data_IF_143179548347
#
_entry.id   IF_143179548347
#
_cell.length_a   1.000
_cell.length_b   1.000
_cell.length_c   1.000
_cell.angle_alpha   90.00
_cell.angle_beta   90.00
_cell.angle_gamma   90.00
#
_symmetry.space_group_name_H-M   'P 1'
#
loop_
_entity.id
_entity.type
_entity.pdbx_description
1 polymer ?
#
# COMPACT_ATOMS: atom_id res chain seq x y z
N UNK A 1 0.12 -16.79 -15.57
CA UNK A 1 0.61 -15.72 -14.67
C UNK A 1 0.44 -15.38 -13.61
N UNK A 2 0.97 -15.87 -12.02
CA UNK A 2 1.09 -16.39 -10.95
C UNK A 2 0.03 -15.03 -10.45
N UNK A 3 -0.91 -15.23 -9.69
CA UNK A 3 -1.65 -13.70 -8.68
C UNK A 3 -0.38 -13.13 -8.13
N UNK A 4 -0.04 -11.75 -7.95
CA UNK A 4 0.82 -11.08 -7.25
C UNK A 4 0.28 -9.70 -6.79
N UNK A 5 0.98 -8.90 -5.91
CA UNK A 5 0.33 -7.56 -5.77
C UNK A 5 1.25 -6.78 -6.74
N UNK A 6 1.04 -5.80 -7.26
CA UNK A 6 1.14 -5.29 -8.83
C UNK A 6 1.27 -3.69 -8.07
N UNK A 7 0.48 -2.79 -7.50
CA UNK A 7 0.86 -1.96 -6.67
C UNK A 7 0.07 -1.56 -5.53
N UNK A 8 0.32 -0.60 -4.79
CA UNK A 8 -0.19 0.51 -3.36
C UNK A 8 -0.40 1.56 -3.55
N UNK A 9 -1.27 1.51 -3.93
CA UNK A 9 -2.16 3.32 -4.13
C UNK A 9 -2.28 3.99 -2.74
N UNK A 10 -1.73 5.24 -2.34
CA UNK A 10 -1.83 5.92 -1.40
C UNK A 10 -2.10 7.63 -1.00
N UNK A 11 -2.49 8.19 -0.71
CA UNK A 11 -2.61 9.38 -1.19
C UNK A 11 -1.84 10.43 0.04
N UNK A 12 -1.39 11.29 -0.69
CA UNK A 12 -0.35 12.49 -0.18
C UNK A 12 -0.94 13.75 -0.65
N UNK A 13 0.16 14.77 -0.13
CA UNK A 13 -0.25 15.90 0.23
C UNK A 13 0.77 17.03 -0.10
N UNK A 14 2.10 16.17 -0.43
CA UNK A 14 3.11 16.82 -0.91
C UNK A 14 3.97 16.30 -1.84
N UNK A 15 4.22 16.32 -3.39
CA UNK A 15 5.20 15.48 -3.87
C UNK A 15 6.71 15.57 -3.84
N UNK A 16 7.64 16.75 -3.46
CA UNK A 16 8.45 17.32 -2.91
C UNK A 16 8.86 16.32 -1.64
N UNK A 17 7.96 16.55 -0.73
CA UNK A 17 8.44 15.74 0.50
C UNK A 17 8.29 14.11 0.37
N UNK A 18 7.26 13.31 -0.68
CA UNK A 18 7.22 12.42 -0.99
C UNK A 18 8.86 11.69 -1.41
N UNK A 19 9.02 12.96 -2.72
CA UNK A 19 10.53 12.64 -3.19
C UNK A 19 11.79 12.36 -2.26
N UNK A 20 11.73 13.12 -1.24
CA UNK A 20 12.73 13.46 0.04
C UNK A 20 12.80 12.38 0.70
N UNK A 21 11.29 11.89 1.06
CA UNK A 21 11.37 10.34 1.77
C UNK A 21 11.56 9.43 1.30
N UNK A 22 10.98 9.03 0.05
CA UNK A 22 10.97 7.75 -0.90
C UNK A 22 12.37 7.49 -1.41
N UNK A 23 12.15 8.17 -1.78
CA UNK A 23 13.88 8.26 -2.95
C UNK A 23 15.23 8.42 -1.88
N UNK A 24 15.39 9.89 -1.71
CA UNK A 24 16.26 10.13 -0.62
C UNK A 24 16.86 9.38 0.28
N UNK A 25 15.90 8.84 1.14
CA UNK A 25 16.06 8.54 2.49
C UNK A 25 15.93 6.82 2.66
N UNK A 26 14.88 6.27 1.68
CA UNK A 26 13.92 4.90 1.19
C UNK A 26 14.88 4.29 0.12
N UNK A 27 15.45 5.21 -0.48
CA UNK A 27 16.38 4.29 -1.40
C UNK A 27 15.43 3.84 -2.62
N UNK A 28 14.19 4.55 -2.63
CA UNK A 28 12.68 4.13 -3.70
C UNK A 28 13.57 5.01 -4.94
N UNK A 29 13.55 4.12 -6.31
CA UNK A 29 13.71 4.67 -7.75
C UNK A 29 11.96 5.54 -7.67
N UNK A 30 12.31 6.01 -8.71
CA UNK A 30 11.14 7.31 -9.15
C UNK A 30 10.80 6.60 -10.66
N UNK A 31 9.42 5.99 -10.68
CA UNK A 31 9.54 5.58 -12.02
C UNK A 31 8.58 6.44 -13.47
N UNK A 32 7.53 6.64 -12.29
CA UNK A 32 6.36 7.89 -13.24
C UNK A 32 5.94 8.81 -12.79
N UNK A 33 5.56 10.17 -13.52
CA UNK A 33 4.49 11.18 -13.09
C UNK A 33 3.56 11.22 -14.44
N UNK A 34 2.46 11.31 -13.87
CA UNK A 34 1.37 11.51 -14.38
C UNK A 34 -0.15 12.05 -13.78
N UNK A 35 -1.31 11.42 -14.48
CA UNK A 35 -2.43 11.93 -13.54
C UNK A 35 -2.87 10.49 -12.90
N UNK A 36 -3.79 10.32 -11.91
CA UNK A 36 -4.58 9.36 -11.78
C UNK A 36 -5.51 8.90 -12.55
N UNK A 37 -5.63 7.72 -12.90
CA UNK A 37 -6.24 6.99 -13.96
C UNK A 37 -8.19 7.01 -13.30
N UNK A 38 -8.24 7.36 -12.13
CA UNK A 38 -9.38 7.79 -11.45
C UNK A 38 -10.02 8.64 -11.77
N UNK A 39 -8.80 10.11 -11.46
CA UNK A 39 -9.18 11.45 -11.31
C UNK A 39 -8.17 12.24 -12.41
N UNK A 40 -8.27 12.35 -13.79
CA UNK A 40 -6.85 13.32 -14.65
C UNK A 40 -6.38 14.26 -13.85
N UNK A 41 -7.17 15.01 -13.19
CA UNK A 41 -7.05 16.17 -12.27
C UNK A 41 -6.36 15.49 -11.81
N UNK A 42 -6.13 15.00 -10.90
CA UNK A 42 -5.13 14.37 -9.57
C UNK A 42 -3.80 13.62 -9.98
N UNK A 43 -2.77 14.55 -9.84
CA UNK A 43 -1.17 14.25 -9.77
C UNK A 43 -0.95 12.46 -9.42
N UNK A 44 -0.12 11.58 -9.95
CA UNK A 44 -0.15 10.20 -9.68
C UNK A 44 1.48 10.29 -9.59
N UNK A 45 2.55 10.14 -8.99
CA UNK A 45 3.55 9.62 -8.99
C UNK A 45 4.10 8.14 -8.31
N UNK A 46 4.82 7.14 -9.09
CA UNK A 46 5.07 5.99 -9.09
C UNK A 46 6.09 6.01 -8.61
N UNK A 47 6.57 4.87 -7.96
CA UNK A 47 8.10 4.80 -7.00
C UNK A 47 7.80 3.03 -6.78
N UNK A 48 9.19 2.76 -6.86
CA UNK A 48 9.58 0.99 -6.59
C UNK A 48 10.81 1.32 -6.32
N UNK A 49 11.21 -0.33 -5.09
CA UNK A 49 12.18 -0.71 -4.61
C UNK A 49 12.92 -1.23 -6.03
N UNK A 50 14.58 -0.73 -5.77
CA UNK A 50 15.14 -1.32 -6.96
C UNK A 50 15.12 -2.96 -6.82
N UNK A 51 14.79 -3.91 -6.44
CA UNK A 51 14.60 -5.15 -6.65
C UNK A 51 13.57 -5.77 -6.71
N UNK A 52 12.60 -4.42 -6.77
CA UNK A 52 10.48 -5.19 -6.73
C UNK A 52 10.52 -4.74 -8.00
N UNK A 53 9.61 -5.30 -8.34
CA UNK A 53 8.11 -4.95 -9.55
C UNK A 53 7.13 -4.33 -8.94
N UNK A 54 6.86 -4.21 -7.74
CA UNK A 54 5.56 -3.50 -7.45
C UNK A 54 5.53 -2.23 -7.22
N UNK A 55 4.62 -1.66 -7.64
CA UNK A 55 4.84 0.01 -7.38
C UNK A 55 4.22 0.44 -6.04
N UNK A 56 4.67 1.67 -5.42
CA UNK A 56 4.26 2.58 -4.76
C UNK A 56 3.40 3.63 -5.65
N UNK A 57 2.07 3.56 -5.80
CA UNK A 57 1.75 5.17 -6.10
C UNK A 57 1.49 5.87 -5.37
N UNK A 58 1.52 7.16 -5.23
CA UNK A 58 1.54 8.27 -4.45
C UNK A 58 0.11 9.42 -5.37
N UNK A 59 -1.09 9.25 -4.59
CA UNK A 59 -2.15 10.32 -5.69
C UNK A 59 -2.21 11.87 -4.58
N UNK A 60 -1.64 12.59 -5.33
CA UNK A 60 -2.24 13.78 -4.57
C UNK A 60 -3.08 14.88 -4.21
N UNK A 61 -3.54 15.25 -2.65
CA UNK A 61 -4.54 15.40 -3.02
C UNK A 61 -4.30 16.49 -1.66
N UNK A 62 -3.98 18.15 -1.99
CA UNK A 62 -3.03 18.81 -1.37
C UNK A 62 -4.11 19.43 -0.13
N UNK A 63 -5.72 19.79 -0.33
CA UNK A 63 -6.67 20.05 0.32
C UNK A 63 -7.73 18.88 0.92
N UNK A 64 -7.20 17.97 0.86
CA UNK A 64 -8.60 16.41 1.39
C UNK A 64 -7.58 16.79 3.38
N UNK A 65 -8.66 16.55 3.56
CA UNK A 65 -8.49 15.79 5.17
C UNK A 65 -7.16 15.06 5.31
N UNK A 66 -6.60 14.63 6.75
CA UNK A 66 -5.91 13.80 7.27
C UNK A 66 -6.97 12.87 7.50
N UNK A 67 -6.45 11.36 6.33
CA UNK A 67 -7.00 9.86 7.19
C UNK A 67 -6.76 9.67 8.20
N UNK A 68 -8.34 8.51 8.97
CA UNK A 68 -7.99 8.04 10.49
C UNK A 68 -8.08 6.72 9.85
N UNK A 69 -7.00 5.88 10.71
CA UNK A 69 -7.23 3.98 10.38
C UNK A 69 -8.15 4.15 11.26
N UNK A 70 -8.69 2.69 10.93
CA UNK A 70 -9.76 2.29 11.42
C UNK A 70 -10.15 0.69 11.11
N UNK A 71 -11.14 -0.15 11.09
CA UNK A 71 -11.45 -1.30 10.05
C UNK A 71 -11.52 -0.75 8.65
N UNK A 72 -11.19 -1.42 7.89
CA UNK A 72 -11.38 -1.36 6.85
C UNK A 72 -10.34 -0.69 6.09
N UNK A 73 -8.71 -0.73 6.91
CA UNK A 73 -7.32 0.00 5.98
C UNK A 73 -6.59 -1.03 6.06
N UNK A 74 -5.50 -0.28 5.54
CA UNK A 74 -4.65 -1.15 5.08
C UNK A 74 -3.59 -0.08 6.35
N UNK A 75 -2.97 -1.01 7.27
CA UNK A 75 -2.07 -0.45 8.81
C UNK A 75 -0.84 0.08 8.24
N UNK A 76 -0.17 -0.60 7.26
CA UNK A 76 1.26 -0.63 7.38
C UNK A 76 1.91 -0.87 6.23
N UNK A 77 2.69 0.15 5.42
CA UNK A 77 3.44 -0.88 4.49
C UNK A 77 4.44 -1.73 5.08
N UNK A 78 4.72 -2.96 4.47
CA UNK A 78 6.01 -3.60 4.92
C UNK A 78 7.04 -3.72 4.13
N UNK A 79 8.48 -3.17 4.90
CA UNK A 79 9.49 -3.14 3.58
C UNK A 79 10.46 -3.73 3.85
N UNK A 80 11.52 -4.56 3.37
CA UNK A 80 12.56 -5.63 3.17
C UNK A 80 13.75 -4.22 2.68
N UNK A 81 14.53 -3.73 3.87
CA UNK A 81 15.64 -2.81 3.49
C UNK A 81 16.94 -3.31 3.91
N UNK A 82 18.25 -3.03 3.29
CA UNK A 82 19.69 -3.00 4.09
C UNK A 82 19.54 -2.27 4.97
N UNK A 83 20.11 -3.14 5.96
CA UNK A 83 20.37 -2.30 7.21
C UNK A 83 20.98 -1.05 7.50
N UNK A 84 20.58 -0.21 8.16
CA UNK A 84 21.07 1.17 8.48
C UNK A 84 20.72 1.69 9.66
N UNK A 85 21.57 2.19 10.09
CA UNK A 85 21.12 3.50 11.38
C UNK A 85 19.97 4.61 11.11
N UNK A 86 18.44 3.95 10.91
CA UNK A 86 17.58 4.39 10.61
C UNK A 86 16.58 5.48 11.19
N UNK A 87 17.35 5.32 12.64
CA UNK A 87 17.34 6.65 13.94
C UNK A 87 18.09 7.93 12.95
N UNK A 88 18.94 7.59 12.56
CA UNK A 88 19.97 9.10 11.84
C UNK A 88 19.56 9.15 10.79
N UNK A 89 18.97 8.38 9.72
CA UNK A 89 18.65 8.96 8.45
C UNK A 89 17.08 9.74 8.40
N UNK A 90 16.27 9.15 8.90
CA UNK A 90 14.87 9.40 9.00
C UNK A 90 14.61 10.25 10.24
N UNK A 91 15.36 10.34 11.03
CA UNK A 91 14.73 11.28 12.60
C UNK A 91 13.82 11.39 13.02
N UNK A 92 12.80 12.29 12.98
CA UNK A 92 11.78 12.61 12.91
C UNK A 92 10.79 12.11 12.62
N UNK A 93 10.71 11.13 11.61
CA UNK A 93 10.04 10.43 11.13
C UNK A 93 10.17 8.65 11.83
N UNK A 94 11.28 8.70 12.03
CA UNK A 94 11.70 7.18 12.97
C UNK A 94 10.68 7.04 14.49
N UNK A 95 10.17 6.11 14.57
CA UNK A 95 9.22 5.68 16.09
C UNK A 95 9.73 4.75 16.70
N UNK A 96 10.96 4.26 16.72
CA UNK A 96 11.50 3.02 17.06
C UNK A 96 11.47 1.33 16.80
N UNK A 97 11.41 0.51 16.96
CA UNK A 97 11.20 -0.95 16.85
C UNK A 97 9.89 -1.04 17.52
N UNK A 98 9.02 -2.00 16.62
CA UNK A 98 8.19 -2.80 17.55
C UNK A 98 8.69 -3.62 17.89
N UNK A 99 7.71 -4.04 19.45
CA UNK A 99 8.45 -4.89 20.12
C UNK A 99 8.36 -6.48 20.36
N UNK A 100 7.01 -7.03 19.02
CA UNK A 100 6.87 -8.59 18.29
C UNK A 100 7.62 -8.78 17.34
N UNK A 101 7.50 -7.74 16.72
CA UNK A 101 7.57 -7.79 15.05
C UNK A 101 9.81 -7.93 15.19
N UNK A 102 9.94 -7.26 15.84
CA UNK A 102 11.53 -6.25 15.94
C UNK A 102 11.84 -5.72 14.86
N UNK A 103 10.89 -4.88 14.25
CA UNK A 103 10.87 -4.16 12.97
C UNK A 103 10.71 -2.81 13.60
N UNK A 104 11.28 -1.64 12.39
CA UNK A 104 11.30 -0.52 12.04
C UNK A 104 10.29 -0.34 12.43
N UNK A 105 9.79 0.95 13.03
CA UNK A 105 8.50 1.64 12.56
C UNK A 105 8.83 3.10 12.58
N UNK A 106 8.83 3.59 11.15
CA UNK A 106 8.36 4.61 10.41
C UNK A 106 7.32 5.41 9.89
N UNK A 107 7.09 6.78 10.33
CA UNK A 107 6.19 7.71 9.37
C UNK A 107 6.43 8.29 8.59
N UNK A 108 5.70 8.51 7.20
CA UNK A 108 6.28 8.91 6.24
C UNK A 108 5.89 10.74 6.11
N UNK A 109 6.02 11.63 5.87
CA UNK A 109 5.88 12.96 5.91
C UNK A 109 4.31 13.02 6.47
N UNK A 110 3.12 12.45 5.40
CA UNK A 110 2.22 12.75 5.46
C UNK A 110 0.82 11.70 6.35
N UNK A 111 2.05 10.62 7.23
CA UNK A 111 1.51 10.16 8.28
C UNK A 111 1.05 8.41 7.72
N UNK A 112 1.37 8.06 6.70
CA UNK A 112 1.93 6.77 6.46
C UNK A 112 2.12 5.70 7.39
N UNK A 113 2.12 4.43 7.90
CA UNK A 113 3.25 3.86 8.61
C UNK A 113 3.89 2.51 7.69
N UNK A 114 4.72 2.79 8.03
CA UNK A 114 6.03 1.77 7.18
C UNK A 114 6.61 0.97 7.91
N UNK A 115 6.65 -0.17 8.14
CA UNK A 115 7.87 -1.28 8.62
C UNK A 115 8.47 -1.45 8.18
N UNK A 116 10.06 -1.28 8.52
CA UNK A 116 11.10 -1.98 7.93
C UNK A 116 11.61 -3.06 8.31
N UNK A 117 11.77 -4.24 7.60
CA UNK A 117 12.67 -5.23 7.87
C UNK A 117 13.78 -4.93 7.53
N UNK A 118 15.19 -5.11 8.10
CA UNK A 118 16.53 -5.16 7.83
C UNK A 118 16.71 -6.47 6.94
N UNK A 119 16.63 -6.21 5.50
CA UNK A 119 16.82 -7.40 4.68
C UNK A 119 18.67 -7.37 4.18
N UNK A 120 18.74 -8.09 3.37
CA UNK A 120 19.96 -8.02 1.99
C UNK A 120 20.12 -7.05 0.93
N UNK A 121 18.56 -6.75 -0.13
CA UNK A 121 17.53 -6.93 -0.86
C UNK A 121 16.57 -6.09 -0.21
N UNK A 122 16.34 -4.88 -1.12
CA UNK A 122 15.32 -4.52 -1.23
C UNK A 122 13.82 -4.55 -1.52
N UNK A 123 12.69 -5.06 -1.03
CA UNK A 123 11.96 -5.96 -0.98
C UNK A 123 10.62 -4.87 -0.41
N UNK A 124 9.20 -5.19 -1.31
CA UNK A 124 8.22 -4.90 -0.63
C UNK A 124 7.48 -6.32 -0.24
N UNK A 125 7.81 -6.01 1.06
CA UNK A 125 6.94 -8.09 1.66
C UNK A 125 5.98 -7.98 2.20
N UNK A 126 5.06 -6.99 2.22
CA UNK A 126 3.24 -6.93 2.07
C UNK A 126 2.61 -5.55 2.49
N UNK A 127 1.65 -5.50 2.68
CA UNK A 127 0.98 -5.33 3.68
C UNK A 127 0.45 -5.81 4.61
N UNK A 128 0.36 -5.03 6.15
CA UNK A 128 -0.85 -5.18 7.32
C UNK A 128 -2.31 -4.67 7.03
N UNK A 129 -2.85 -5.62 6.89
CA UNK A 129 -4.24 -5.30 7.23
C UNK A 129 -5.55 -5.28 8.38
N UNK A 130 -6.01 -3.84 8.40
CA UNK A 130 -6.67 -3.75 10.10
C UNK A 130 -8.59 -4.29 9.65
N UNK A 131 -8.77 -4.91 10.53
CA UNK A 131 -9.95 -5.71 10.03
C UNK A 131 -10.76 -5.64 10.90
N UNK A 132 -12.11 -5.68 11.26
CA UNK A 132 -12.89 -5.70 11.78
C UNK A 132 -13.64 -7.27 12.20
N UNK A 133 -13.44 -8.16 11.59
CA UNK A 133 -13.60 -9.49 12.00
C UNK A 133 -12.71 -10.41 11.23
N UNK A 134 -11.78 -10.84 11.91
CA UNK A 134 -10.82 -11.67 11.09
C UNK A 134 -11.20 -13.13 10.54
N UNK A 135 -12.16 -13.95 10.55
CA UNK A 135 -12.27 -15.13 10.30
C UNK A 135 -13.15 -14.71 8.48
N UNK A 136 -13.58 -13.87 8.40
CA UNK A 136 -14.15 -13.19 7.43
C UNK A 136 -13.39 -12.98 6.62
N UNK A 137 -12.19 -12.13 6.92
CA UNK A 137 -11.39 -11.48 6.14
C UNK A 137 -10.00 -12.39 5.78
N UNK A 138 -9.84 -13.83 6.58
CA UNK A 138 -9.27 -14.53 6.54
C UNK A 138 -9.66 -15.31 5.10
N UNK A 139 -10.99 -15.92 5.07
CA UNK A 139 -11.30 -16.43 4.07
C UNK A 139 -11.05 -15.80 2.91
N UNK A 140 -11.46 -14.16 2.75
CA UNK A 140 -11.42 -13.39 1.75
C UNK A 140 -9.65 -13.29 0.92
N UNK A 141 -9.15 -13.46 2.16
CA UNK A 141 -7.07 -13.20 1.70
C UNK A 141 -6.83 -14.16 1.59
N UNK A 142 -7.43 -15.71 1.84
CA UNK A 142 -6.80 -16.85 1.05
C UNK A 142 -6.83 -17.16 -0.09
N UNK A 143 -6.96 -16.05 -1.06
CA UNK A 143 -6.96 -16.23 -2.61
C UNK A 143 -5.39 -15.60 -2.53
N UNK A 144 -4.84 -14.84 -1.60
CA UNK A 144 -3.96 -13.63 -2.06
C UNK A 144 -2.74 -14.30 -0.62
N UNK A 145 -2.67 -15.43 -0.07
CA UNK A 145 -1.69 -15.67 0.83
C UNK A 145 -1.07 -16.25 -0.09
N UNK A 146 0.49 -16.05 0.51
CA UNK A 146 1.36 -16.77 -0.04
C UNK A 146 1.94 -15.66 -1.29
N UNK A 147 1.17 -14.91 -1.90
CA UNK A 147 1.83 -13.93 -3.10
C UNK A 147 2.77 -13.01 -2.39
N UNK A 148 4.20 -13.23 -2.95
CA UNK A 148 5.18 -12.09 -3.12
C UNK A 148 4.36 -10.54 -2.97
N UNK A 149 4.66 -9.42 -1.60
CA UNK A 149 4.12 -8.38 -1.48
C UNK A 149 2.50 -8.47 -1.44
N UNK A 150 1.62 -9.87 -1.15
CA UNK A 150 0.84 -9.22 -0.89
C UNK A 150 0.00 -9.03 0.59
N UNK A 151 -0.74 -9.90 1.45
CA UNK A 151 -0.94 -9.96 2.44
C UNK A 151 0.45 -10.24 3.68
N UNK A 152 0.55 -9.25 4.53
CA UNK A 152 1.93 -9.47 5.44
C UNK A 152 1.12 -9.79 6.97
N UNK A 153 0.21 -9.65 7.00
CA UNK A 153 -0.33 -9.79 8.39
C UNK A 153 -1.84 -9.26 8.82
N UNK A 154 -2.78 -10.07 9.39
CA UNK A 154 -4.29 -9.25 9.76
C UNK A 154 -4.14 -8.75 10.83
N UNK A 155 -4.25 -7.83 11.28
CA UNK A 155 -4.75 -7.06 12.30
C UNK A 155 -6.55 -7.34 13.60
N UNK A 156 -6.60 -7.25 13.95
CA UNK A 156 -8.11 -6.36 14.80
C UNK A 156 -7.98 -5.28 15.21
N UNK A 157 -8.29 -4.16 13.90
CA UNK A 157 -8.00 -2.78 14.28
C UNK A 157 -8.88 -2.51 15.89
N UNK A 158 -7.95 -1.69 16.35
CA UNK A 158 -8.23 -1.43 17.72
C UNK A 158 -9.46 -0.57 18.14
N UNK A 159 -10.19 0.15 17.12
CA UNK A 159 -12.01 0.54 16.81
C UNK A 159 -12.37 -0.24 15.79
N UNK A 160 -13.44 -0.97 15.84
CA UNK A 160 -14.08 -1.41 14.55
C UNK A 160 -15.22 -0.43 14.28
N UNK A 161 -14.75 0.48 13.87
CA UNK A 161 -15.40 1.88 13.01
C UNK A 161 -14.39 1.86 12.17
N UNK A 162 -15.50 2.31 10.72
CA UNK A 162 -14.60 2.18 9.80
C UNK A 162 -13.28 3.57 9.68
N UNK A 163 -12.61 3.32 9.18
CA UNK A 163 -11.50 4.22 8.76
C UNK A 163 -12.14 5.18 7.93
N UNK A 164 -11.48 6.51 8.07
CA UNK A 164 -11.64 7.76 7.12
C UNK A 164 -10.68 7.99 6.03
N UNK A 165 -11.11 7.68 5.08
CA UNK A 165 -10.10 8.45 3.91
C UNK A 165 -9.68 9.53 3.74
N UNK A 166 -8.45 9.89 3.20
CA UNK A 166 -7.63 11.15 2.96
C UNK A 166 -6.01 11.19 2.88
N UNK A 167 -5.81 12.06 3.17
CA UNK A 167 -4.06 11.79 3.12
C UNK A 167 -3.20 11.20 4.57
N UNK A 168 -2.00 10.44 3.82
CA UNK A 168 -1.82 9.78 4.96
C UNK A 168 -2.17 8.37 5.30
N UNK A 169 -2.91 7.94 4.15
CA UNK A 169 -4.12 6.84 4.18
C UNK A 169 -3.77 5.96 3.08
N UNK A 170 -3.95 4.71 2.86
CA UNK A 170 -3.75 3.76 1.77
C UNK A 170 -5.53 3.67 1.12
N UNK A 171 -5.45 4.08 -0.27
CA UNK A 171 -6.38 4.07 -1.34
C UNK A 171 -7.18 2.63 -1.38
N UNK A 172 -6.08 1.40 -2.28
CA UNK A 172 -6.18 0.43 -2.67
C UNK A 172 -5.14 -0.58 -2.49
N UNK A 173 -4.75 -1.62 -2.70
CA UNK A 173 -3.75 -3.02 -3.24
C UNK A 173 -4.19 -3.22 -5.03
N UNK A 174 -3.18 -3.35 -5.63
CA UNK A 174 -3.66 -3.77 -6.36
C UNK A 174 -2.87 -5.46 -6.82
N UNK A 175 -3.27 -6.10 -7.15
CA UNK A 175 -3.17 -7.77 -7.89
C UNK A 175 -3.24 -7.91 -9.08
N UNK A 176 -2.23 -8.19 -9.71
CA UNK A 176 -2.44 -9.15 -10.92
C UNK A 176 -2.88 -9.99 -10.38
N UNK A 177 -3.47 -10.26 -11.83
CA UNK A 177 -4.72 -12.27 -11.47
C UNK A 177 -4.49 -12.57 -13.08
N UNK A 178 -4.30 -14.02 -12.83
CA UNK A 178 -3.99 -15.00 -13.98
C UNK A 178 -6.06 -14.48 -15.21
N UNK A 179 -5.88 -14.04 -15.84
CA UNK A 179 -7.32 -13.65 -17.08
C UNK A 179 -8.09 -12.62 -16.01
N UNK A 180 -8.97 -12.85 -16.91
CA UNK A 180 -10.22 -11.70 -16.45
C UNK A 180 -11.57 -12.66 -15.55
N UNK A 181 -12.07 -12.55 -14.65
CA UNK A 181 -12.84 -13.61 -14.11
C UNK A 181 -13.95 -12.23 -13.79
N UNK A 182 -15.03 -11.94 -14.01
CA UNK A 182 -15.78 -10.93 -13.15
C UNK A 182 -16.16 -11.13 -11.87
N UNK A 183 -15.99 -10.58 -10.62
CA UNK A 183 -16.00 -11.11 -9.29
C UNK A 183 -17.14 -10.57 -9.19
N UNK A 184 -18.17 -11.34 -8.09
CA UNK A 184 -19.29 -10.87 -7.47
C UNK A 184 -19.02 -9.70 -6.44
N UNK A 185 -20.19 -8.75 -7.07
CA UNK A 185 -19.91 -7.48 -6.18
C UNK A 185 -18.41 -6.73 -6.13
N UNK A 186 -17.74 -6.93 -7.71
CA UNK A 186 -16.75 -6.09 -8.20
C UNK A 186 -17.49 -5.02 -8.98
N UNK A 187 -16.42 -4.07 -8.96
CA UNK A 187 -17.44 -2.79 -10.44
C UNK A 187 -17.00 -3.61 -11.60
N UNK A 188 -17.74 -2.94 -12.46
CA UNK A 188 -17.26 -3.12 -13.97
C UNK A 188 -16.06 -3.21 -14.39
N UNK A 189 -15.20 -4.03 -15.03
CA UNK A 189 -14.42 -3.65 -15.80
C UNK A 189 -13.40 -2.89 -16.31
N UNK A 190 -12.55 -1.92 -16.55
CA UNK A 190 -12.05 -0.75 -17.10
C UNK A 190 -11.21 -1.13 -17.92
N UNK A 191 -10.70 -0.61 -19.01
CA UNK A 191 -8.84 -0.59 -19.34
C UNK A 191 -8.57 0.28 -18.49
N UNK A 192 -7.47 0.70 -18.28
CA UNK A 192 -6.63 1.18 -17.89
C UNK A 192 -5.44 0.96 -18.27
N UNK A 193 -4.21 2.14 -17.50
CA UNK A 193 -2.94 1.74 -18.13
C UNK A 193 -1.83 0.41 -18.12
N UNK A 194 -2.87 -0.03 -16.52
CA UNK A 194 -2.09 -1.73 -16.29
C UNK A 194 -2.45 -2.45 -17.24
N UNK A 195 -3.63 -2.50 -18.16
CA UNK A 195 -4.31 -3.62 -18.48
C UNK A 195 -5.84 -3.49 -18.42
N UNK A 196 -6.06 -4.45 -17.91
CA UNK A 196 -8.17 -4.08 -17.55
C UNK A 196 -8.24 -4.60 -16.25
N UNK A 197 -8.49 -3.29 -15.48
CA UNK A 197 -8.80 -3.45 -14.04
C UNK A 197 -10.13 -3.51 -13.42
N UNK A 198 -10.28 -4.30 -11.90
CA UNK A 198 -12.04 -3.94 -11.42
C UNK A 198 -11.59 -3.82 -10.33
N UNK A 199 -12.39 -3.00 -9.15
CA UNK A 199 -12.24 -2.74 -7.74
C UNK A 199 -13.23 -3.84 -6.80
N UNK A 200 -13.12 -4.47 -5.56
CA UNK A 200 -13.89 -4.82 -4.90
C UNK A 200 -13.54 -4.44 -3.59
N UNK A 201 -14.74 -4.62 -2.49
CA UNK A 201 -14.17 -4.72 -1.15
C UNK A 201 -14.04 -5.62 -0.58
N UNK A 202 -13.13 -6.07 0.24
CA UNK A 202 -12.91 -6.92 1.16
C UNK A 202 -13.87 -6.83 2.17
N UNK A 203 -14.26 -8.04 3.21
CA UNK A 203 -15.28 -7.77 4.26
C UNK A 203 -15.59 -6.57 5.06
N UNK A 204 -14.36 -6.14 5.60
CA UNK A 204 -13.96 -5.26 6.23
C UNK A 204 -13.97 -3.96 5.91
N UNK A 205 -13.89 -3.76 5.01
CA UNK A 205 -14.17 -2.43 3.86
C UNK A 205 -13.21 -1.71 2.87
N UNK A 206 -12.21 -2.64 2.97
CA UNK A 206 -10.80 -2.52 2.41
C UNK A 206 -11.27 -2.57 0.64
N UNK A 207 -10.55 -1.12 0.09
CA UNK A 207 -10.68 -1.40 -1.76
C UNK A 207 -9.36 -2.20 -1.78
N UNK A 208 -10.13 -3.00 -3.02
CA UNK A 208 -8.67 -4.10 -3.85
C UNK A 208 -9.26 -4.04 -5.02
N UNK A 209 -7.84 -3.71 -5.52
CA UNK A 209 -8.37 -3.69 -7.99
C UNK A 209 -7.57 -5.47 -7.87
N UNK A 210 -8.33 -5.21 -8.98
CA UNK A 210 -7.34 -6.60 -9.46
C UNK A 210 -7.56 -6.18 -11.16
N UNK A 211 -5.92 -6.70 -11.31
CA UNK A 211 -5.75 -6.28 -12.35
C UNK A 211 -5.56 -7.31 -13.50
N UNK A 212 -5.48 -7.57 -14.91
CA UNK A 212 -5.68 -8.25 -15.58
C UNK A 212 -4.85 -7.88 -16.74
N UNK A 213 -3.64 -8.49 -17.08
CA UNK A 213 -2.25 -8.16 -18.20
C UNK A 213 -3.58 -8.56 -19.81
N UNK A 214 -3.51 -7.82 -20.46
CA UNK A 214 -4.17 -8.68 -22.09
C UNK A 214 -3.13 -8.97 -22.88
#
# INVERSE_FOLDING_TARGET
>A
MKVSLHHVTALARRPQRSFEFYVEKLGFEFVWKGASQDNEATPQYDFRLPEDDVLLSLQFYPRCQRGQKGAGFFGSLVLGLPERDWNKILGRSYRGREEKSGRHVVVDPDGLEIEIEDREQSALLGLEVLCSQLSAEEAFWQDFRGLEGALHSLEIARSRCPGILGYGSFHHAAFLTDGWKATRGGSPPRSTRWGVSSYLYSPSGLLVERVSLL
#
